data_IF_044761882175
#
_entry.id   IF_044761882175
#
_cell.length_a   1.000
_cell.length_b   1.000
_cell.length_c   1.000
_cell.angle_alpha   90.00
_cell.angle_beta   90.00
_cell.angle_gamma   90.00
#
_symmetry.space_group_name_H-M   'P 1'
#
loop_
_entity.id
_entity.type
_entity.pdbx_description
1 polymer ?
#
# COMPACT_ATOMS: atom_id res chain seq x y z
N UNK A 1 2.16 -55.79 6.40
CA UNK A 1 3.47 -54.53 6.85
C UNK A 1 3.97 -54.43 5.14
N UNK A 2 3.44 -53.84 4.71
CA UNK A 2 4.57 -52.93 4.17
C UNK A 2 3.73 -51.17 3.91
N UNK A 3 4.05 -50.26 4.36
CA UNK A 3 3.34 -48.98 3.99
C UNK A 3 3.95 -48.40 3.15
N UNK A 4 3.67 -46.70 3.01
CA UNK A 4 3.65 -45.51 2.57
C UNK A 4 2.88 -45.45 1.09
N UNK A 5 1.36 -45.00 1.42
CA UNK A 5 1.31 -44.08 0.25
C UNK A 5 1.37 -43.09 0.75
N UNK A 6 2.57 -42.88 -0.21
CA UNK A 6 2.97 -41.09 -0.14
C UNK A 6 2.07 -39.79 -0.46
N UNK A 7 1.02 -39.55 0.48
CA UNK A 7 0.54 -38.39 0.43
C UNK A 7 1.72 -37.63 0.48
N UNK A 8 1.69 -36.91 -0.88
CA UNK A 8 2.94 -36.02 -1.30
C UNK A 8 2.05 -34.79 -0.97
N UNK A 9 2.05 -34.29 -0.13
CA UNK A 9 1.06 -33.14 0.52
C UNK A 9 1.89 -31.68 -0.42
N UNK A 10 0.89 -31.59 -1.63
CA UNK A 10 1.07 -30.22 -2.14
C UNK A 10 0.92 -29.06 -1.17
N UNK A 11 1.97 -28.55 -0.82
CA UNK A 11 1.84 -27.50 0.21
C UNK A 11 1.75 -26.53 -0.88
N UNK A 12 0.98 -26.37 -0.98
CA UNK A 12 0.39 -24.95 -2.00
C UNK A 12 0.91 -23.57 -0.62
N UNK A 13 2.92 -23.70 -1.38
CA UNK A 13 2.95 -22.69 -0.27
C UNK A 13 2.16 -21.68 -0.90
N UNK A 14 1.31 -20.85 0.29
CA UNK A 14 0.38 -19.79 -0.16
C UNK A 14 0.88 -18.37 -0.49
N UNK A 15 0.82 -18.56 -1.85
CA UNK A 15 1.59 -17.45 -2.55
C UNK A 15 1.59 -16.17 -1.85
N UNK A 16 2.09 -15.28 -0.70
CA UNK A 16 1.72 -13.66 -0.23
C UNK A 16 2.48 -12.50 -1.19
N UNK A 17 1.80 -11.75 -0.81
CA UNK A 17 2.40 -10.63 -1.37
C UNK A 17 3.14 -9.15 0.24
N UNK A 18 4.23 -8.85 -0.27
CA UNK A 18 4.92 -8.35 0.63
C UNK A 18 4.25 -6.80 0.19
N UNK A 19 3.97 -5.75 1.29
CA UNK A 19 2.92 -4.93 1.56
C UNK A 19 3.84 -3.82 2.57
N UNK A 20 3.73 -2.30 2.95
CA UNK A 20 3.67 -1.51 3.25
C UNK A 20 2.70 -1.12 3.69
N UNK A 21 1.76 -0.87 4.97
CA UNK A 21 0.42 -0.33 5.17
C UNK A 21 0.92 1.30 5.99
N UNK A 22 0.14 1.90 5.05
CA UNK A 22 0.17 3.46 5.63
C UNK A 22 -0.91 4.20 5.84
N UNK A 23 -1.32 5.12 6.90
CA UNK A 23 -2.47 6.19 6.46
C UNK A 23 -2.24 7.19 6.16
N UNK A 24 -3.18 7.77 4.71
CA UNK A 24 -2.94 9.20 4.71
C UNK A 24 -4.40 8.79 4.43
N UNK A 25 -4.61 10.35 4.78
CA UNK A 25 -6.53 11.39 4.53
C UNK A 25 -7.32 10.25 5.01
N UNK A 26 -7.03 9.95 6.33
CA UNK A 26 -8.33 9.05 6.95
C UNK A 26 -8.08 6.94 6.59
N UNK A 27 -8.05 7.39 5.50
CA UNK A 27 -7.79 5.98 4.49
C UNK A 27 -6.36 4.66 4.89
N UNK A 28 -7.13 3.44 4.92
CA UNK A 28 -5.69 2.71 5.07
C UNK A 28 -4.88 2.08 3.59
N UNK A 29 -4.21 2.65 3.76
CA UNK A 29 -3.25 2.36 1.88
C UNK A 29 -2.17 1.02 2.34
N UNK A 30 -1.67 0.82 1.18
CA UNK A 30 -0.36 0.15 0.81
C UNK A 30 -0.26 0.00 -0.41
N UNK A 31 1.07 0.18 -0.26
CA UNK A 31 1.98 -0.28 -1.69
C UNK A 31 3.12 -1.39 -1.21
N UNK A 32 3.60 -1.56 -2.91
CA UNK A 32 3.84 -3.41 -3.05
C UNK A 32 5.40 -2.81 -2.10
N UNK A 33 5.77 -4.05 -0.81
CA UNK A 33 7.20 -3.70 -0.67
C UNK A 33 8.40 -3.60 -1.00
N UNK A 34 8.55 -4.19 -2.18
CA UNK A 34 9.75 -3.89 -3.42
C UNK A 34 9.65 -2.91 -3.94
N UNK A 35 8.69 -2.01 -3.89
CA UNK A 35 8.87 -0.35 -4.70
C UNK A 35 8.82 0.47 -3.71
N UNK A 36 8.99 0.12 -2.17
CA UNK A 36 9.32 0.85 -1.33
C UNK A 36 10.71 0.73 -1.05
N UNK A 37 11.50 1.82 -0.62
CA UNK A 37 12.66 2.17 -0.37
C UNK A 37 13.19 2.41 1.27
N UNK A 38 13.98 3.00 1.48
CA UNK A 38 14.32 3.53 3.15
C UNK A 38 12.85 4.66 3.45
N UNK A 39 13.00 3.99 4.91
CA UNK A 39 11.47 5.05 5.34
C UNK A 39 12.98 6.51 6.08
N UNK A 40 12.75 7.53 5.96
CA UNK A 40 13.66 9.00 6.11
C UNK A 40 13.04 9.80 6.96
N UNK A 41 14.25 10.09 7.68
CA UNK A 41 13.51 11.53 8.38
C UNK A 41 12.75 12.73 7.23
N UNK A 42 11.60 13.55 8.23
CA UNK A 42 10.78 14.40 7.17
C UNK A 42 12.07 15.62 6.85
N UNK A 43 13.25 15.75 7.65
CA UNK A 43 13.83 16.58 7.21
C UNK A 43 15.01 16.67 5.64
N UNK A 44 14.77 15.26 5.21
CA UNK A 44 15.15 15.16 4.03
C UNK A 44 14.72 15.62 2.78
N UNK A 45 13.70 15.42 2.71
CA UNK A 45 12.93 16.25 1.63
C UNK A 45 11.67 16.72 2.29
N UNK A 46 11.48 18.16 2.80
CA UNK A 46 10.37 18.61 2.78
C UNK A 46 9.11 19.48 2.22
N UNK A 47 9.67 19.14 0.71
CA UNK A 47 8.96 19.64 -0.02
C UNK A 47 8.26 18.08 -0.94
N UNK A 48 8.72 17.05 -0.09
CA UNK A 48 7.97 15.73 -0.94
C UNK A 48 6.16 15.97 -0.69
N UNK A 49 5.48 15.46 -1.81
CA UNK A 49 4.22 15.57 -2.02
C UNK A 49 3.72 14.76 -0.56
N UNK A 50 2.60 14.80 -0.25
CA UNK A 50 1.82 13.68 1.04
C UNK A 50 0.72 12.87 0.12
N UNK A 51 0.78 11.94 0.44
CA UNK A 51 -0.27 10.48 -0.43
C UNK A 51 -1.17 11.21 -0.35
N UNK A 52 -2.05 12.23 0.39
CA UNK A 52 -3.19 12.60 0.40
C UNK A 52 -3.22 13.54 -0.72
N UNK A 53 -1.93 14.36 -0.72
CA UNK A 53 -2.11 15.03 -1.99
C UNK A 53 -2.44 14.80 -3.06
N UNK A 54 -1.40 13.58 -3.40
CA UNK A 54 -0.83 12.61 -4.99
C UNK A 54 -2.80 12.18 -4.94
N UNK A 55 -3.18 11.57 -4.01
CA UNK A 55 -4.53 11.14 -4.44
C UNK A 55 -5.89 11.97 -4.56
N UNK A 56 -5.46 13.36 -4.54
CA UNK A 56 -6.20 14.60 -4.68
C UNK A 56 -7.46 14.04 -3.15
N UNK A 57 -7.37 13.68 -1.75
CA UNK A 57 -8.10 13.22 -1.12
C UNK A 57 -8.40 14.61 0.25
N UNK A 58 -9.78 14.91 0.59
CA UNK A 58 -10.30 15.71 1.31
C UNK A 58 -8.79 16.11 2.49
N UNK A 59 -8.73 17.34 2.79
CA UNK A 59 -7.48 17.55 4.07
C UNK A 59 -8.49 17.41 5.01
N UNK A 60 -8.40 16.43 6.16
CA UNK A 60 -8.69 15.84 7.44
C UNK A 60 -8.21 16.82 8.47
N UNK A 61 -9.31 17.58 8.88
CA UNK A 61 -8.95 18.51 10.20
C UNK A 61 -7.98 18.62 10.93
N UNK A 62 -7.52 19.83 10.85
CA UNK A 62 -5.93 19.68 11.68
C UNK A 62 -5.51 19.68 13.04
N UNK A 63 -6.44 19.67 13.63
CA UNK A 63 -6.34 19.11 15.11
C UNK A 63 -5.94 17.55 15.41
N UNK A 64 -6.19 16.68 14.54
CA UNK A 64 -5.67 15.29 14.13
C UNK A 64 -4.61 14.92 13.62
N UNK A 65 -4.32 15.86 13.05
CA UNK A 65 -2.75 15.72 12.35
C UNK A 65 -1.55 14.52 12.66
N UNK A 66 -1.88 13.49 12.22
CA UNK A 66 -0.88 12.28 12.24
C UNK A 66 0.68 12.38 12.28
N UNK A 67 1.94 11.39 12.93
CA UNK A 67 2.98 11.78 12.69
C UNK A 67 3.12 10.91 11.46
N UNK A 68 4.05 12.03 10.62
CA UNK A 68 4.37 12.12 9.14
C UNK A 68 5.94 11.13 9.30
N UNK A 69 5.60 10.08 7.85
CA UNK A 69 6.81 9.49 7.67
C UNK A 69 7.45 10.07 5.99
N UNK A 70 8.28 9.75 6.04
CA UNK A 70 9.12 10.01 4.30
C UNK A 70 9.80 8.99 4.15
N UNK A 71 8.98 7.97 3.05
CA UNK A 71 8.99 7.11 2.22
C UNK A 71 9.22 7.18 0.92
N UNK A 72 10.77 6.36 0.94
CA UNK A 72 11.55 6.51 -0.35
C UNK A 72 10.40 5.76 -1.26
N UNK A 73 9.88 6.04 -3.01
CA UNK A 73 9.67 5.13 -3.65
C UNK A 73 11.01 4.54 -4.65
N UNK A 74 11.03 3.37 -4.62
CA UNK A 74 11.88 2.76 -5.63
C UNK A 74 11.43 2.82 -6.94
N UNK A 75 11.41 3.61 -8.17
CA UNK A 75 11.15 3.49 -9.38
C UNK A 75 12.20 3.50 -10.38
N UNK A 76 12.07 2.78 -11.39
CA UNK A 76 13.45 2.80 -12.67
C UNK A 76 14.01 3.57 -13.14
N UNK A 77 13.17 5.04 -13.20
CA UNK A 77 13.56 5.77 -14.18
C UNK A 77 13.86 7.17 -13.18
N UNK A 78 13.83 6.98 -11.94
CA UNK A 78 14.06 8.34 -10.70
C UNK A 78 13.82 7.99 -9.39
N UNK A 79 14.23 8.61 -8.03
CA UNK A 79 13.77 8.44 -7.18
C UNK A 79 12.71 9.42 -7.05
N UNK A 80 12.23 9.20 -5.86
CA UNK A 80 10.59 9.83 -5.54
C UNK A 80 10.48 9.57 -3.59
N UNK A 81 10.35 10.96 -3.23
CA UNK A 81 9.83 10.68 -2.08
C UNK A 81 7.86 10.71 -1.88
N UNK A 82 7.42 10.02 -0.51
CA UNK A 82 6.17 10.40 -0.55
C UNK A 82 6.17 10.88 1.49
N UNK A 83 5.26 11.62 1.42
CA UNK A 83 4.66 11.63 3.13
C UNK A 83 3.89 10.90 3.22
N UNK A 84 3.75 9.87 4.29
CA UNK A 84 2.51 8.77 4.93
C UNK A 84 2.17 9.50 6.22
N UNK A 85 0.90 8.68 6.49
CA UNK A 85 0.99 9.15 8.09
C UNK A 85 0.92 7.83 8.50
N UNK A 86 1.60 7.97 9.98
CA UNK A 86 1.80 6.90 10.80
C UNK A 86 -0.02 6.03 11.01
N UNK A 87 0.07 4.63 11.47
CA UNK A 87 1.04 3.39 11.20
C UNK A 87 1.76 3.27 9.79
N UNK A 88 3.27 3.12 9.91
CA UNK A 88 3.84 2.32 8.56
C UNK A 88 4.07 0.93 9.11
N UNK A 89 3.81 0.61 8.71
CA UNK A 89 3.65 -0.98 9.27
C UNK A 89 3.95 -2.45 7.80
N UNK A 90 5.25 -2.55 7.88
CA UNK A 90 5.25 -3.97 6.83
C UNK A 90 4.64 -5.36 6.99
N UNK A 91 4.19 -6.17 6.48
CA UNK A 91 3.51 -6.96 6.44
C UNK A 91 3.00 -7.85 4.97
N UNK A 92 2.78 -8.94 5.25
CA UNK A 92 2.46 -10.07 4.36
C UNK A 92 0.99 -10.74 4.35
N UNK A 93 0.43 -10.43 3.04
CA UNK A 93 -1.06 -11.01 2.85
C UNK A 93 -1.05 -11.85 1.51
N UNK A 94 -1.64 -12.83 2.16
CA UNK A 94 -2.19 -13.92 1.09
C UNK A 94 -2.95 -13.49 -0.32
N UNK A 95 -2.21 -13.83 -1.19
CA UNK A 95 -2.90 -12.88 -2.71
C UNK A 95 -4.59 -13.48 -2.81
N UNK A 96 -4.79 -14.72 -2.52
CA UNK A 96 -6.24 -15.16 -2.39
C UNK A 96 -7.09 -14.17 -1.94
N UNK A 97 -6.73 -13.04 -0.91
CA UNK A 97 -7.32 -12.21 0.02
C UNK A 97 -7.26 -11.19 -1.26
N UNK A 98 -6.56 -10.66 -1.97
CA UNK A 98 -6.79 -9.56 -2.80
C UNK A 98 -7.86 -9.87 -3.47
N UNK A 99 -8.82 -8.27 -3.71
CA UNK A 99 -9.52 -8.45 -4.98
C UNK A 99 -8.82 -7.31 -5.76
N UNK A 100 -8.71 -7.99 -7.08
CA UNK A 100 -7.64 -6.91 -8.23
C UNK A 100 -9.28 -5.60 -8.55
N UNK A 101 -8.71 -4.88 -8.86
CA UNK A 101 -9.90 -3.60 -9.11
C UNK A 101 -10.23 -4.41 -10.30
N UNK A 102 -11.95 -4.10 -10.50
CA UNK A 102 -12.22 -4.70 -12.01
C UNK A 102 -11.52 -3.38 -13.20
N UNK A 103 -11.32 -4.57 -14.19
CA UNK A 103 -10.37 -3.56 -15.19
C UNK A 103 -11.46 -2.32 -16.11
N UNK A 104 -12.70 -2.65 -16.53
CA UNK A 104 -13.79 -1.34 -16.53
C UNK A 104 -13.72 -0.37 -15.49
N UNK A 105 -13.84 -0.23 -14.24
CA UNK A 105 -13.66 0.68 -13.00
C UNK A 105 -12.01 1.17 -13.23
N UNK A 106 -11.24 0.36 -13.53
CA UNK A 106 -9.88 1.11 -13.23
C UNK A 106 -9.29 1.72 -14.60
N UNK A 107 -10.16 2.06 -16.16
CA UNK A 107 -10.30 1.93 -17.22
C UNK A 107 -11.21 3.61 -16.95
N UNK A 108 -12.27 3.86 -16.45
CA UNK A 108 -13.15 4.85 -16.67
C UNK A 108 -12.45 5.79 -15.60
N UNK A 109 -12.30 5.72 -14.23
CA UNK A 109 -11.89 6.27 -13.22
C UNK A 109 -10.53 6.93 -13.10
N UNK A 110 -9.82 6.35 -14.01
CA UNK A 110 -8.21 6.80 -13.86
C UNK A 110 -7.70 6.33 -12.60
N UNK A 111 -8.06 5.29 -11.90
CA UNK A 111 -7.93 5.10 -10.40
C UNK A 111 -6.64 5.90 -9.88
N UNK A 112 -6.06 6.23 -9.02
CA UNK A 112 -4.98 6.98 -8.91
C UNK A 112 -4.38 6.11 -8.47
N UNK A 113 -3.12 5.01 -9.22
CA UNK A 113 -2.69 4.12 -9.15
C UNK A 113 -3.14 2.87 -8.09
N UNK A 114 -4.66 2.69 -8.03
CA UNK A 114 -5.66 1.89 -7.13
C UNK A 114 -5.38 0.51 -8.40
N UNK A 115 -5.20 -0.84 -7.44
CA UNK A 115 -4.60 -1.88 -8.41
C UNK A 115 -6.19 -2.66 -7.63
N UNK A 116 -5.85 -2.95 -5.92
CA UNK A 116 -7.06 -3.94 -5.40
C UNK A 116 -7.44 -3.11 -3.90
N UNK A 117 -8.08 -4.32 -3.39
CA UNK A 117 -8.98 -3.80 -2.08
C UNK A 117 -9.09 -5.33 -1.47
N UNK A 118 -8.51 -5.21 -0.17
CA UNK A 118 -8.86 -6.40 0.47
C UNK A 118 -9.45 -5.60 2.30
N UNK A 119 -9.92 -6.57 3.05
CA UNK A 119 -9.96 -6.19 4.20
C UNK A 119 -9.13 -6.80 5.00
N UNK A 120 -9.00 -6.30 6.12
CA UNK A 120 -8.03 -6.97 6.75
C UNK A 120 -8.68 -6.63 8.23
N UNK A 121 -8.68 -7.75 9.36
CA UNK A 121 -8.84 -8.00 10.68
C UNK A 121 -8.51 -6.74 11.49
N UNK A 122 -8.53 -6.09 12.34
CA UNK A 122 -8.23 -5.10 13.31
C UNK A 122 -9.34 -5.24 14.50
N UNK A 123 -8.42 -4.66 16.01
CA UNK A 123 -8.66 -5.28 17.10
C UNK A 123 -10.28 -4.93 17.47
N UNK A 124 -10.69 -3.38 16.77
CA UNK A 124 -11.58 -2.40 16.42
C UNK A 124 -12.83 -2.75 15.62
N UNK A 125 -12.42 -3.41 14.77
CA UNK A 125 -13.22 -4.11 13.22
C UNK A 125 -12.17 -4.35 12.13
N UNK A 126 -13.02 -5.00 11.11
CA UNK A 126 -12.31 -5.47 9.87
C UNK A 126 -12.36 -4.01 9.03
N UNK A 127 -11.04 -3.10 8.37
CA UNK A 127 -10.65 -2.61 7.74
C UNK A 127 -10.57 -2.86 6.40
N UNK A 128 -11.22 -1.58 5.15
CA UNK A 128 -10.73 -1.70 4.03
C UNK A 128 -9.25 -1.03 3.74
N UNK A 129 -8.35 -2.10 3.15
CA UNK A 129 -7.09 -1.62 2.86
C UNK A 129 -7.25 -1.74 1.13
N UNK A 130 -6.72 -0.32 0.92
CA UNK A 130 -6.57 0.09 -0.68
C UNK A 130 -5.06 -0.37 -1.03
N UNK A 131 -5.27 -0.96 -2.02
CA UNK A 131 -3.54 -1.11 -2.57
C UNK A 131 -3.63 -0.05 -3.64
N UNK A 132 -2.13 -0.19 -3.46
CA UNK A 132 -1.69 1.20 -4.74
C UNK A 132 -0.43 0.94 -5.18
N UNK A 133 -0.36 1.21 -6.83
CA UNK A 133 0.91 1.27 -7.44
C UNK A 133 1.45 2.15 -7.56
N UNK A 134 2.68 1.93 -6.54
CA UNK A 134 3.65 3.12 -6.89
C UNK A 134 4.38 3.58 -7.50
N UNK A 135 4.85 2.63 -8.94
CA UNK A 135 4.50 3.72 -9.32
C UNK A 135 3.60 4.39 -10.52
N UNK A 136 2.62 4.35 -10.18
CA UNK A 136 1.27 4.89 -10.90
C UNK A 136 0.72 6.03 -10.22
N UNK A 137 0.96 6.52 -9.44
CA UNK A 137 1.11 7.47 -8.35
C UNK A 137 1.59 8.72 -9.32
N UNK A 138 0.38 10.02 -9.33
CA UNK A 138 0.29 11.40 -10.03
C UNK A 138 1.80 11.66 -9.42
N UNK A 139 2.82 12.84 -10.27
CA UNK A 139 3.78 13.45 -9.96
C UNK A 139 3.05 14.96 -9.11
N UNK A 140 4.03 15.17 -8.28
CA UNK A 140 3.65 16.87 -7.77
C UNK A 140 3.14 17.32 -8.99
N UNK A 141 1.97 17.68 -8.25
CA UNK A 141 1.24 19.00 -9.23
C UNK A 141 1.32 20.05 -8.87
N UNK A 142 1.56 20.73 -10.69
CA UNK A 142 2.23 22.07 -11.17
C UNK A 142 1.11 22.92 -11.27
#
# INVERSE_FOLDING_TARGET
MRPDESERGSSSASETIALVRCESGGLCLALEAAKIGAMCDLSEDTEAPSLAELLELPEVAASERPRRRLLEIIHPDRRRYIRVDEPVVHFELPTRAIQPCPSLLAARQRANGVRALTWIAEPTGDRLLIILDAWRLPPKGG
#
